data_IF_661169669521
#
_entry.id   IF_661169669521
#
_cell.length_a   1.000
_cell.length_b   1.000
_cell.length_c   1.000
_cell.angle_alpha   90.00
_cell.angle_beta   90.00
_cell.angle_gamma   90.00
#
_symmetry.space_group_name_H-M   'P 1'
#
loop_
_entity.id
_entity.type
_entity.pdbx_description
1 polymer ?
#
# COMPACT_ATOMS: atom_id res chain seq x y z
N UNK A 1 27.22 27.88 7.21
CA UNK A 1 27.39 26.41 7.29
C UNK A 1 26.24 25.55 6.33
N UNK A 2 26.69 24.85 5.46
CA UNK A 2 25.66 24.31 5.15
C UNK A 2 26.03 22.91 5.46
N UNK A 3 24.54 22.71 6.48
CA UNK A 3 24.65 21.17 6.72
C UNK A 3 24.40 20.45 5.91
N UNK A 4 25.08 19.63 5.03
CA UNK A 4 24.38 18.52 4.69
C UNK A 4 24.36 17.35 5.35
N UNK A 5 22.94 17.22 5.81
CA UNK A 5 22.68 16.19 6.26
C UNK A 5 22.07 15.31 5.18
N UNK A 6 22.46 13.93 4.98
CA UNK A 6 21.99 13.02 4.35
C UNK A 6 20.63 12.87 5.07
N UNK A 7 19.68 13.56 3.92
CA UNK A 7 18.55 13.57 4.29
C UNK A 7 17.99 12.46 3.84
N UNK A 8 17.58 10.95 4.04
CA UNK A 8 17.73 9.83 3.92
C UNK A 8 15.87 9.80 3.75
N UNK A 9 15.35 11.01 2.60
CA UNK A 9 14.26 10.97 1.64
C UNK A 9 13.48 9.41 1.06
N UNK A 10 14.29 8.31 1.11
CA UNK A 10 14.20 7.40 0.76
C UNK A 10 13.32 6.01 1.76
N UNK A 11 13.21 5.87 2.23
CA UNK A 11 12.59 4.51 3.31
C UNK A 11 11.73 5.59 4.48
N UNK A 12 10.37 6.05 4.19
CA UNK A 12 9.78 5.63 5.40
C UNK A 12 9.26 4.04 5.69
N UNK A 13 10.15 3.24 6.72
CA UNK A 13 10.27 2.21 6.25
C UNK A 13 8.77 1.47 6.53
N UNK A 14 7.71 2.13 7.24
CA UNK A 14 6.14 1.47 7.44
C UNK A 14 5.69 1.94 6.43
N UNK A 15 5.86 3.01 5.51
CA UNK A 15 5.30 3.42 4.00
C UNK A 15 5.87 2.45 3.06
N UNK A 16 7.02 1.67 2.78
CA UNK A 16 7.34 0.91 2.00
C UNK A 16 7.15 -0.59 2.21
N UNK A 17 6.66 -0.81 3.65
CA UNK A 17 5.96 -2.45 4.17
C UNK A 17 4.61 -1.97 4.07
N UNK A 18 3.91 -0.86 3.65
CA UNK A 18 2.65 -0.99 3.58
C UNK A 18 2.16 -1.30 2.11
N UNK A 19 2.97 -0.67 1.04
CA UNK A 19 3.08 -0.86 -0.19
C UNK A 19 3.27 -2.50 -0.63
N UNK A 20 4.22 -3.07 -0.09
CA UNK A 20 4.48 -4.66 0.03
C UNK A 20 3.04 -5.21 0.50
N UNK A 21 3.05 -5.17 1.52
CA UNK A 21 1.59 -5.91 2.20
C UNK A 21 0.37 -5.44 1.20
N UNK A 22 -0.22 -4.52 0.72
CA UNK A 22 -1.21 -4.13 -0.05
C UNK A 22 -1.07 -5.00 -1.56
N UNK A 23 0.35 -5.07 -1.97
CA UNK A 23 0.45 -5.64 -3.16
C UNK A 23 0.75 -7.05 -3.05
N UNK A 24 1.29 -7.48 -2.06
CA UNK A 24 0.55 -8.90 -1.48
C UNK A 24 -0.78 -9.57 -1.21
N UNK A 25 -1.39 -8.89 -0.66
CA UNK A 25 -2.42 -9.15 -0.11
C UNK A 25 -3.26 -8.95 -1.26
N UNK A 26 -3.53 -8.01 -2.61
CA UNK A 26 -3.78 -7.48 -3.86
C UNK A 26 -3.18 -8.68 -4.82
N UNK A 27 -2.58 -9.34 -4.74
CA UNK A 27 -1.68 -10.56 -5.88
C UNK A 27 -2.77 -11.99 -5.22
N UNK A 28 -2.83 -12.17 -3.74
CA UNK A 28 -3.35 -12.99 -3.23
C UNK A 28 -4.72 -13.19 -3.32
N UNK A 29 -5.57 -11.89 -3.73
CA UNK A 29 -6.78 -11.54 -3.70
C UNK A 29 -7.00 -11.93 -5.27
N UNK A 30 -6.24 -11.89 -6.19
CA UNK A 30 -6.49 -12.33 -7.34
C UNK A 30 -6.36 -13.69 -7.58
N UNK A 31 -4.87 -14.22 -6.97
CA UNK A 31 -4.91 -15.21 -7.36
C UNK A 31 -6.18 -16.40 -6.78
N UNK A 32 -6.57 -15.93 -6.18
CA UNK A 32 -7.71 -16.97 -4.92
C UNK A 32 -8.98 -16.62 -5.95
N UNK A 33 -9.51 -14.99 -6.47
CA UNK A 33 -10.71 -15.04 -7.49
C UNK A 33 -10.38 -15.95 -8.69
N UNK A 34 -8.98 -16.12 -9.58
CA UNK A 34 -8.72 -16.65 -10.52
C UNK A 34 -9.25 -18.46 -10.12
N UNK A 35 -8.51 -18.81 -8.66
CA UNK A 35 -9.17 -19.87 -8.15
C UNK A 35 -10.45 -20.44 -8.22
N UNK A 36 -11.32 -19.55 -7.83
CA UNK A 36 -12.63 -19.42 -8.05
C UNK A 36 -13.75 -19.72 -9.43
N UNK A 37 -12.59 -19.14 -10.15
CA UNK A 37 -12.99 -19.28 -11.82
C UNK A 37 -12.73 -20.95 -11.95
N UNK A 38 -12.23 -21.52 -11.66
CA UNK A 38 -11.48 -23.01 -12.20
C UNK A 38 -12.45 -24.08 -11.50
N UNK A 39 -12.88 -25.14 -12.85
CA UNK A 39 -13.34 -25.95 -12.28
C UNK A 39 -13.04 -27.02 -11.03
N UNK A 40 -11.82 -27.17 -10.88
CA UNK A 40 -11.15 -27.94 -9.39
C UNK A 40 -11.44 -27.49 -8.10
N UNK A 41 -11.42 -26.21 -7.96
CA UNK A 41 -11.49 -25.08 -6.93
C UNK A 41 -13.03 -24.54 -6.47
N UNK A 42 -14.10 -24.47 -8.11
CA UNK A 42 -14.78 -24.17 -7.51
C UNK A 42 -16.06 -24.19 -6.66
N UNK A 43 -16.26 -23.62 -5.55
CA UNK A 43 -17.62 -23.76 -4.57
C UNK A 43 -16.92 -24.34 -3.00
N UNK A 44 -15.30 -24.88 -3.46
CA UNK A 44 -14.31 -25.12 -2.53
C UNK A 44 -14.97 -23.84 -1.26
N UNK A 45 -14.69 -24.39 0.36
CA UNK A 45 -15.35 -23.29 1.66
C UNK A 45 -13.62 -22.48 1.59
N UNK A 46 -12.77 -23.11 1.55
CA UNK A 46 -11.56 -22.64 2.43
C UNK A 46 -10.96 -21.78 1.30
N UNK A 47 -11.28 -21.67 -0.13
CA UNK A 47 -10.99 -20.60 -0.89
C UNK A 47 -11.55 -19.73 -0.89
N UNK A 48 -13.45 -19.76 -0.85
CA UNK A 48 -13.86 -18.78 -0.41
C UNK A 48 -14.06 -18.27 0.84
N UNK A 49 -13.49 -18.85 1.83
CA UNK A 49 -13.33 -18.20 3.27
C UNK A 49 -11.67 -17.47 3.42
N UNK A 50 -10.64 -17.72 2.28
CA UNK A 50 -9.77 -17.00 2.44
C UNK A 50 -9.75 -15.55 0.82
N UNK A 51 -10.59 -15.83 0.29
CA UNK A 51 -10.87 -14.49 -0.77
C UNK A 51 -11.39 -13.85 -0.08
N UNK A 52 -12.72 -13.75 1.16
CA UNK A 52 -13.29 -12.89 1.79
C UNK A 52 -12.24 -12.41 3.09
N UNK A 53 -11.57 -13.24 3.47
CA UNK A 53 -10.59 -13.03 4.13
C UNK A 53 -10.01 -11.41 3.86
N UNK A 54 -9.46 -12.20 2.78
CA UNK A 54 -8.08 -11.26 1.85
C UNK A 54 -8.40 -9.86 1.45
N UNK A 55 -9.70 -9.77 0.89
CA UNK A 55 -10.93 -8.40 0.42
C UNK A 55 -10.81 -7.88 1.50
N UNK A 56 -11.49 -8.17 2.69
CA UNK A 56 -10.93 -7.32 4.56
C UNK A 56 -10.27 -6.78 4.63
N UNK A 57 -8.95 -7.78 4.50
CA UNK A 57 -7.59 -7.52 4.38
C UNK A 57 -7.32 -6.22 4.30
N UNK A 58 -7.29 -6.35 2.84
CA UNK A 58 -7.22 -5.30 1.83
C UNK A 58 -7.88 -3.62 2.54
N UNK A 59 -8.94 -3.99 2.24
CA UNK A 59 -9.95 -2.61 2.41
C UNK A 59 -9.44 -2.37 4.01
N UNK A 60 -8.88 -2.76 4.62
CA UNK A 60 -8.44 -2.13 6.27
C UNK A 60 -7.10 -1.78 6.05
N UNK A 61 -6.11 -2.40 4.80
CA UNK A 61 -4.73 -2.12 4.50
C UNK A 61 -4.89 -0.64 4.09
N UNK A 62 -5.63 -0.70 2.88
CA UNK A 62 -6.15 0.46 2.40
C UNK A 62 -6.58 1.69 3.07
N UNK A 63 -7.16 2.04 4.31
CA UNK A 63 -7.84 2.33 4.91
C UNK A 63 -6.70 3.18 6.20
N UNK A 64 -5.49 2.12 6.49
CA UNK A 64 -4.65 2.65 7.14
C UNK A 64 -3.99 3.13 6.24
N UNK A 65 -3.56 2.87 4.97
CA UNK A 65 -2.36 3.65 4.07
C UNK A 65 -2.41 4.87 4.23
N UNK A 66 -4.55 5.44 3.65
CA UNK A 66 -4.80 6.87 3.64
C UNK A 66 -4.68 7.72 4.56
N UNK A 67 -4.86 6.85 5.89
CA UNK A 67 -4.29 7.28 7.05
C UNK A 67 -2.77 7.81 7.44
N UNK A 68 -2.12 6.93 7.02
CA UNK A 68 -0.66 7.06 6.79
C UNK A 68 -0.12 8.08 6.36
N UNK A 69 -1.00 8.15 5.16
CA UNK A 69 -0.23 9.07 4.08
C UNK A 69 -0.89 10.70 4.42
N UNK A 70 -1.88 10.84 4.85
CA UNK A 70 -2.53 11.93 5.29
C UNK A 70 -1.41 12.46 6.39
N UNK A 71 -0.90 11.99 7.35
CA UNK A 71 -0.77 12.09 9.05
C UNK A 71 0.98 12.27 8.44
N UNK A 72 1.86 11.62 7.38
CA UNK A 72 2.95 11.81 7.04
C UNK A 72 3.07 13.43 6.03
N UNK A 73 1.94 13.43 5.81
CA UNK A 73 1.65 14.68 4.90
C UNK A 73 1.56 15.80 5.25
N UNK A 74 0.72 15.50 6.81
CA UNK A 74 1.05 16.77 7.67
C UNK A 74 2.03 16.72 8.40
N UNK A 75 2.69 15.60 8.74
CA UNK A 75 4.20 16.01 9.54
C UNK A 75 5.52 16.91 8.71
N UNK A 76 5.41 16.35 7.40
CA UNK A 76 6.01 16.96 6.78
C UNK A 76 6.03 18.13 5.85
N UNK A 77 4.57 18.62 6.09
CA UNK A 77 4.23 20.35 5.38
C UNK A 77 4.56 19.65 3.88
N UNK A 78 4.93 18.45 3.24
CA UNK A 78 4.52 18.23 1.64
C UNK A 78 2.97 17.59 1.10
N UNK A 79 2.88 18.13 0.49
CA UNK A 79 1.58 17.18 -0.69
C UNK A 79 2.04 16.22 -1.28
N UNK A 80 2.38 15.41 -0.27
CA UNK A 80 2.89 14.29 -0.94
C UNK A 80 1.81 13.28 -1.60
N UNK A 81 0.30 13.62 -1.80
CA UNK A 81 -0.19 13.10 -3.12
C UNK A 81 -0.01 13.84 -4.24
N UNK A 82 0.48 15.21 -4.12
CA UNK A 82 0.39 16.01 -5.29
C UNK A 82 1.96 15.03 -5.83
N UNK A 83 2.75 15.11 -4.92
CA UNK A 83 4.16 14.41 -5.25
C UNK A 83 4.12 12.78 -6.02
N UNK A 84 3.37 12.17 -5.55
CA UNK A 84 2.89 10.68 -6.23
C UNK A 84 2.64 11.01 -7.51
N UNK A 85 1.66 11.83 -8.05
CA UNK A 85 1.21 12.27 -9.10
C UNK A 85 1.72 12.94 -10.04
N UNK A 86 3.01 13.84 -9.44
CA UNK A 86 3.58 14.37 -10.61
C UNK A 86 5.00 13.84 -10.41
N UNK A 87 5.64 12.94 -9.58
CA UNK A 87 6.24 12.09 -9.70
C UNK A 87 7.80 13.20 -8.98
N UNK A 88 7.47 14.49 -9.17
CA UNK A 88 8.54 15.37 -8.52
C UNK A 88 8.26 15.77 -7.06
N UNK A 89 8.97 15.87 -6.37
CA UNK A 89 9.30 16.32 -5.12
C UNK A 89 10.12 17.71 -5.20
N UNK A 90 9.27 18.71 -3.96
CA UNK A 90 9.88 19.97 -4.47
C UNK A 90 11.14 19.96 -4.06
N UNK A 91 12.42 20.59 -5.17
CA UNK A 91 13.09 21.12 -4.42
C UNK A 91 13.25 22.53 -3.37
N UNK A 92 14.18 22.26 -2.82
CA UNK A 92 14.23 23.27 -1.50
C UNK A 92 14.90 24.35 -2.52
N UNK A 93 14.27 25.47 -2.65
CA UNK A 93 15.00 26.88 -2.86
C UNK A 93 15.94 27.00 -1.69
#
# INVERSE_FOLDING_TARGET
MRGSEPRYLGHNPAGAAMIVLLLLSLTGLCATGILYTTDLFWGVEWVEELHEALAHLLLGLVAVHIIGVIFTGRRHQENLPRAMITGYKRPLN
#
